data_IF_494100709098
#
_entry.id   IF_494100709098
#
_cell.length_a   1.000
_cell.length_b   1.000
_cell.length_c   1.000
_cell.angle_alpha   90.00
_cell.angle_beta   90.00
_cell.angle_gamma   90.00
#
_symmetry.space_group_name_H-M   'P 1'
#
loop_
_entity.id
_entity.type
_entity.pdbx_description
1 polymer ?
#
# COMPACT_ATOMS: atom_id res chain seq x y z
N UNK A 1 29.51 -32.11 -9.85
CA UNK A 1 27.90 -32.31 -8.72
C UNK A 1 27.58 -31.44 -9.23
N UNK A 2 25.86 -32.43 -10.00
CA UNK A 2 24.77 -31.42 -9.93
C UNK A 2 24.23 -31.56 -9.11
N UNK A 3 23.35 -30.93 -8.36
CA UNK A 3 22.55 -30.54 -8.01
C UNK A 3 20.75 -30.41 -8.82
N UNK A 4 20.20 -31.46 -8.73
CA UNK A 4 18.73 -31.37 -9.54
C UNK A 4 17.80 -30.72 -8.38
N UNK A 5 17.25 -29.64 -8.60
CA UNK A 5 16.16 -29.15 -7.80
C UNK A 5 15.07 -29.57 -8.00
N UNK A 6 14.03 -30.65 -7.10
CA UNK A 6 12.83 -31.09 -7.68
C UNK A 6 11.54 -30.51 -7.28
N UNK A 7 10.97 -29.45 -8.16
CA UNK A 7 9.50 -29.06 -8.04
C UNK A 7 8.49 -29.94 -7.70
N UNK A 8 7.66 -29.75 -6.11
CA UNK A 8 7.06 -30.64 -5.86
C UNK A 8 5.62 -29.67 -6.39
N UNK A 9 5.30 -30.90 -7.59
CA UNK A 9 3.30 -30.30 -7.89
C UNK A 9 3.05 -30.61 -6.87
N UNK A 10 1.81 -29.75 -6.82
CA UNK A 10 0.26 -30.11 -5.82
C UNK A 10 -0.70 -30.41 -6.70
N UNK A 11 -1.39 -31.39 -6.28
CA UNK A 11 -3.04 -32.00 -7.07
C UNK A 11 -3.74 -30.53 -7.15
N UNK A 12 -4.06 -30.25 -8.40
CA UNK A 12 -5.33 -29.77 -8.64
C UNK A 12 -6.55 -30.44 -8.66
N UNK A 13 -7.25 -30.59 -7.71
CA UNK A 13 -8.68 -31.62 -7.97
C UNK A 13 -9.36 -30.67 -8.88
N UNK A 14 -9.97 -31.73 -9.58
CA UNK A 14 -10.84 -31.23 -10.78
C UNK A 14 -12.53 -30.48 -10.00
N UNK A 15 -13.00 -29.20 -9.96
CA UNK A 15 -14.24 -28.95 -9.75
C UNK A 15 -14.90 -29.36 -10.94
N UNK A 16 -16.11 -30.02 -11.53
CA UNK A 16 -16.57 -30.19 -12.22
C UNK A 16 -17.74 -29.18 -12.77
N UNK A 17 -17.59 -27.84 -13.69
CA UNK A 17 -18.65 -27.36 -13.95
C UNK A 17 -19.74 -27.62 -15.27
N UNK A 18 -21.08 -28.26 -14.81
CA UNK A 18 -21.98 -28.29 -15.27
C UNK A 18 -22.42 -26.95 -16.47
N UNK A 19 -22.03 -27.04 -17.67
CA UNK A 19 -22.51 -25.32 -18.39
C UNK A 19 -23.82 -26.05 -19.23
N UNK A 20 -24.61 -25.85 -19.24
CA UNK A 20 -26.05 -25.95 -19.75
C UNK A 20 -25.65 -24.60 -21.24
N UNK A 21 -25.58 -25.54 -22.60
CA UNK A 21 -25.61 -24.47 -23.80
C UNK A 21 -26.87 -24.01 -23.99
N UNK A 22 -27.37 -22.52 -24.38
CA UNK A 22 -28.12 -21.97 -25.12
C UNK A 22 -27.64 -21.09 -26.70
N UNK A 23 -27.74 -21.74 -27.29
CA UNK A 23 -27.03 -20.89 -28.54
C UNK A 23 -27.63 -20.07 -29.71
N UNK A 24 -27.39 -19.16 -30.15
CA UNK A 24 -27.57 -18.58 -30.89
C UNK A 24 -26.24 -17.10 -31.02
N UNK A 25 -26.38 -16.40 -31.87
CA UNK A 25 -25.76 -16.67 -33.64
C UNK A 25 -24.35 -15.91 -34.10
N UNK A 26 -23.95 -16.31 -35.14
CA UNK A 26 -23.21 -15.62 -35.76
C UNK A 26 -22.45 -14.64 -35.67
N UNK A 27 -21.93 -14.03 -36.14
CA UNK A 27 -20.88 -13.02 -37.73
C UNK A 27 -20.16 -13.00 -37.33
N UNK A 28 -18.22 -13.76 -38.29
CA UNK A 28 -17.43 -14.09 -38.60
C UNK A 28 -16.76 -12.49 -38.96
N UNK A 29 -15.75 -11.74 -37.99
CA UNK A 29 -14.80 -11.00 -38.76
C UNK A 29 -13.37 -11.35 -38.70
N UNK A 30 -13.06 -12.33 -39.39
CA UNK A 30 -11.49 -12.27 -39.83
C UNK A 30 -10.80 -10.94 -39.65
N UNK A 31 -9.83 -10.33 -38.33
CA UNK A 31 -9.19 -9.09 -38.16
C UNK A 31 -7.96 -9.67 -38.40
N UNK A 32 -6.83 -9.83 -39.46
CA UNK A 32 -5.67 -10.19 -39.21
C UNK A 32 -4.65 -9.24 -38.42
N UNK A 33 -4.17 -10.55 -37.26
CA UNK A 33 -3.16 -9.52 -36.60
C UNK A 33 -1.58 -8.90 -37.45
N UNK A 34 -1.17 -7.65 -37.42
CA UNK A 34 0.18 -7.37 -36.88
C UNK A 34 0.02 -5.93 -36.55
N UNK A 35 -0.20 -5.54 -35.78
CA UNK A 35 0.41 -3.97 -35.04
C UNK A 35 -0.04 -3.99 -33.23
N UNK A 36 -0.39 -4.74 -32.78
CA UNK A 36 -0.92 -5.00 -31.19
C UNK A 36 0.36 -4.56 -30.13
N UNK A 37 1.60 -4.88 -30.66
CA UNK A 37 2.81 -4.88 -30.39
C UNK A 37 3.30 -4.00 -29.61
N UNK A 38 3.48 -2.86 -30.51
CA UNK A 38 4.14 -1.46 -31.00
C UNK A 38 3.67 -0.29 -30.29
N UNK A 39 1.76 -0.55 -29.96
CA UNK A 39 1.52 0.73 -29.34
C UNK A 39 1.23 0.85 -27.63
N UNK A 40 1.57 -0.56 -27.04
CA UNK A 40 1.18 -0.84 -25.67
C UNK A 40 2.56 -0.07 -24.50
N UNK A 41 3.71 -0.29 -25.48
CA UNK A 41 4.97 0.29 -25.18
C UNK A 41 5.15 2.00 -24.93
N UNK A 42 4.28 2.28 -26.16
CA UNK A 42 4.49 3.87 -26.50
C UNK A 42 4.16 5.25 -25.34
N UNK A 43 2.77 4.13 -25.16
CA UNK A 43 1.64 5.07 -24.60
C UNK A 43 1.64 5.77 -23.19
N UNK A 44 2.70 4.74 -22.22
CA UNK A 44 2.79 4.55 -20.61
C UNK A 44 4.12 5.08 -21.01
N UNK A 45 4.81 6.04 -21.81
CA UNK A 45 5.89 6.51 -21.74
C UNK A 45 6.07 8.23 -21.63
N UNK A 46 4.57 8.61 -21.40
CA UNK A 46 4.75 9.85 -21.22
C UNK A 46 3.42 10.32 -20.55
N UNK A 47 3.01 9.77 -19.28
CA UNK A 47 2.13 10.55 -18.86
C UNK A 47 2.97 12.35 -18.82
N UNK A 48 2.51 13.25 -19.38
CA UNK A 48 2.63 14.95 -19.36
C UNK A 48 1.94 15.31 -18.18
N UNK A 49 2.00 14.72 -16.80
CA UNK A 49 1.35 15.31 -15.64
C UNK A 49 2.03 16.64 -15.11
N UNK A 50 1.84 17.45 -14.59
CA UNK A 50 2.37 18.50 -14.05
C UNK A 50 3.31 18.26 -13.01
N UNK A 51 2.83 17.44 -12.41
CA UNK A 51 3.26 16.53 -11.01
C UNK A 51 4.99 15.85 -11.88
N UNK A 52 5.33 15.40 -12.83
CA UNK A 52 6.30 15.01 -13.08
C UNK A 52 7.24 15.60 -13.65
N UNK A 53 6.27 17.01 -14.32
CA UNK A 53 6.96 18.08 -15.12
C UNK A 53 7.51 19.13 -14.07
N UNK A 54 7.37 19.17 -12.76
CA UNK A 54 7.72 20.16 -11.73
C UNK A 54 9.30 20.71 -12.36
N UNK A 55 10.23 19.88 -12.78
CA UNK A 55 11.58 19.88 -12.86
C UNK A 55 12.45 20.28 -11.63
N UNK A 56 13.51 21.14 -11.47
CA UNK A 56 14.53 21.06 -10.82
C UNK A 56 13.94 22.47 -9.17
N UNK A 57 13.95 21.58 -8.06
CA UNK A 57 13.73 22.44 -6.48
C UNK A 57 12.29 21.70 -6.35
N UNK A 58 11.76 21.19 -7.37
CA UNK A 58 10.37 20.90 -6.37
C UNK A 58 10.67 19.11 -5.70
N UNK A 59 10.17 18.70 -4.27
CA UNK A 59 10.16 17.61 -3.74
C UNK A 59 8.78 16.82 -4.13
N UNK A 60 8.93 15.89 -4.87
CA UNK A 60 7.77 14.83 -5.24
C UNK A 60 7.35 13.69 -4.38
N UNK A 61 6.71 13.18 -3.75
CA UNK A 61 6.75 12.27 -2.45
C UNK A 61 5.32 11.59 -3.27
N UNK A 62 5.38 10.08 -2.82
CA UNK A 62 3.86 9.42 -3.05
C UNK A 62 4.09 8.69 -1.89
N UNK A 63 2.79 8.25 -1.86
CA UNK A 63 2.19 7.42 -1.01
C UNK A 63 0.91 6.12 -1.22
N UNK A 64 1.21 5.42 -1.05
CA UNK A 64 0.50 3.61 -1.74
C UNK A 64 0.60 2.96 -0.21
N UNK A 65 -1.06 2.68 -0.27
CA UNK A 65 -1.34 1.72 0.99
C UNK A 65 -1.56 0.23 0.05
N UNK A 66 -0.02 -0.57 -0.18
CA UNK A 66 -0.25 -1.95 -1.31
C UNK A 66 -1.10 -2.62 -1.07
N UNK A 67 -2.42 -2.94 0.06
CA UNK A 67 -3.01 -3.90 0.11
C UNK A 67 -2.44 -5.38 0.68
N UNK A 68 -2.56 -5.96 1.77
CA UNK A 68 -1.99 -7.14 2.25
C UNK A 68 -2.46 -7.91 1.39
N UNK A 69 -3.78 -8.60 0.45
CA UNK A 69 -4.28 -8.92 -0.85
C UNK A 69 -5.65 -9.75 -0.40
N UNK A 70 -6.10 -9.46 0.84
CA UNK A 70 -7.45 -10.10 1.20
C UNK A 70 -7.98 -8.94 2.43
N UNK A 71 -9.32 -9.47 2.53
CA UNK A 71 -10.00 -8.74 3.67
C UNK A 71 -9.68 -9.30 4.76
N UNK A 72 -9.06 -8.63 5.97
CA UNK A 72 -8.69 -9.38 7.31
C UNK A 72 -9.84 -9.13 8.70
N UNK A 73 -10.96 -8.00 8.55
CA UNK A 73 -11.78 -7.83 9.22
C UNK A 73 -12.53 -8.89 9.85
N UNK A 74 -13.21 -10.16 9.08
CA UNK A 74 -13.92 -10.92 9.55
C UNK A 74 -12.99 -11.77 10.44
N UNK A 75 -11.60 -12.03 9.97
CA UNK A 75 -10.76 -12.88 11.34
C UNK A 75 -10.75 -11.91 12.64
N UNK A 76 -10.53 -10.56 12.44
CA UNK A 76 -10.26 -9.59 13.45
C UNK A 76 -11.88 -9.67 14.47
N UNK A 77 -12.79 -9.59 13.80
CA UNK A 77 -13.95 -9.56 14.38
C UNK A 77 -15.17 -10.67 14.78
N UNK A 78 -14.11 -11.93 14.29
CA UNK A 78 -14.75 -13.29 14.58
C UNK A 78 -14.43 -13.39 16.58
N UNK A 79 -15.62 -13.62 17.15
CA UNK A 79 -15.53 -14.35 18.28
C UNK A 79 -14.98 -15.47 18.89
N UNK A 80 -15.60 -16.52 17.97
CA UNK A 80 -14.95 -18.23 17.93
C UNK A 80 -13.79 -18.23 17.09
N UNK A 81 -12.89 -19.01 18.07
CA UNK A 81 -12.19 -19.48 17.60
C UNK A 81 -11.77 -20.58 16.79
N UNK A 82 -13.15 -21.41 16.65
CA UNK A 82 -13.25 -22.19 15.60
C UNK A 82 -13.53 -22.22 14.62
N UNK A 83 -13.96 -20.85 14.41
CA UNK A 83 -14.36 -20.88 12.98
C UNK A 83 -12.99 -19.93 12.50
N UNK A 84 -11.97 -19.64 13.25
CA UNK A 84 -10.74 -18.98 12.33
C UNK A 84 -9.92 -19.32 11.45
N UNK A 85 -9.86 -20.88 11.53
CA UNK A 85 -9.11 -21.48 10.84
C UNK A 85 -9.87 -21.73 9.19
N UNK A 86 -11.41 -21.19 9.30
CA UNK A 86 -12.32 -21.05 8.04
C UNK A 86 -11.96 -19.80 7.64
N UNK A 87 -12.14 -19.19 7.69
CA UNK A 87 -11.50 -17.75 7.92
C UNK A 87 -10.51 -17.62 7.01
N UNK A 88 -9.23 -17.75 7.84
CA UNK A 88 -7.97 -17.89 7.22
C UNK A 88 -8.12 -18.24 6.08
N UNK A 89 -8.78 -19.53 6.09
CA UNK A 89 -8.62 -20.55 4.69
C UNK A 89 -9.16 -19.36 3.59
N UNK A 90 -9.96 -18.76 3.76
CA UNK A 90 -11.15 -17.50 2.62
C UNK A 90 -9.83 -16.69 1.98
N UNK A 91 -9.69 -16.01 3.63
CA UNK A 91 -8.32 -14.80 2.98
C UNK A 91 -7.26 -15.49 2.31
N UNK A 92 -7.07 -16.74 2.65
CA UNK A 92 -5.60 -16.99 2.25
C UNK A 92 -5.57 -17.46 0.62
N UNK A 93 -6.92 -17.76 0.16
CA UNK A 93 -7.20 -18.10 -0.99
C UNK A 93 -7.58 -17.10 -2.16
N UNK A 94 -8.00 -15.83 -1.08
CA UNK A 94 -8.56 -14.34 -1.57
C UNK A 94 -6.58 -13.54 -2.02
N UNK A 95 -6.05 -14.13 -1.37
CA UNK A 95 -4.48 -13.49 -1.48
C UNK A 95 -3.79 -14.17 -2.05
N UNK A 96 -3.70 -15.90 -2.35
CA UNK A 96 -3.26 -16.12 -3.85
C UNK A 96 -3.60 -15.43 -5.02
N UNK A 97 -5.29 -15.06 -5.34
CA UNK A 97 -5.85 -14.71 -6.10
C UNK A 97 -5.57 -13.05 -6.72
N UNK A 98 -5.70 -12.95 -5.37
CA UNK A 98 -5.30 -11.07 -6.03
C UNK A 98 -3.65 -10.82 -6.47
N UNK A 99 -2.81 -11.96 -6.50
CA UNK A 99 -1.47 -12.63 -7.49
C UNK A 99 -0.84 -10.97 -7.20
N UNK A 100 -0.04 -10.12 -6.33
CA UNK A 100 0.86 -9.63 -5.28
C UNK A 100 2.16 -8.99 -6.79
N UNK A 101 2.57 -10.50 -7.19
CA UNK A 101 3.50 -10.06 -8.53
C UNK A 101 2.66 -9.34 -9.43
N UNK A 102 1.58 -9.60 -10.13
CA UNK A 102 1.42 -8.92 -10.91
C UNK A 102 0.57 -7.25 -10.42
N UNK A 103 0.25 -7.32 -9.55
CA UNK A 103 -0.17 -5.72 -8.82
C UNK A 103 1.30 -5.22 -8.74
N UNK A 104 2.26 -5.51 -8.02
CA UNK A 104 3.88 -4.87 -8.02
C UNK A 104 3.86 -4.37 -9.09
N UNK A 105 4.08 -5.09 -10.52
CA UNK A 105 4.18 -4.45 -11.82
C UNK A 105 3.75 -3.24 -11.66
N UNK A 106 2.27 -2.91 -11.36
CA UNK A 106 1.73 -1.50 -11.89
C UNK A 106 2.11 -0.41 -10.07
N UNK A 107 2.28 -1.01 -9.58
CA UNK A 107 2.70 -0.20 -8.48
C UNK A 107 4.36 0.65 -9.62
N UNK A 108 4.98 -0.28 -9.78
CA UNK A 108 6.35 -0.14 -10.53
C UNK A 108 5.94 1.18 -11.69
N UNK A 109 5.19 0.63 -12.25
CA UNK A 109 4.79 1.77 -13.25
C UNK A 109 3.96 2.82 -12.93
N UNK A 110 3.56 3.26 -11.90
CA UNK A 110 3.04 4.32 -11.08
C UNK A 110 4.49 4.98 -10.69
N UNK A 111 5.35 4.09 -9.91
CA UNK A 111 6.90 4.88 -9.60
C UNK A 111 7.89 5.24 -10.81
N UNK A 112 7.63 4.62 -11.73
CA UNK A 112 8.32 5.00 -13.28
C UNK A 112 8.03 6.29 -13.36
N UNK A 113 6.20 6.45 -13.93
CA UNK A 113 5.86 7.38 -14.25
C UNK A 113 6.18 8.60 -13.43
N UNK A 114 6.36 9.17 -12.42
CA UNK A 114 6.51 9.94 -11.48
C UNK A 114 7.50 10.13 -10.90
N UNK A 115 8.10 9.00 -11.17
CA UNK A 115 9.43 9.16 -10.24
C UNK A 115 9.41 9.88 -9.11
N UNK A 116 9.24 9.71 -7.86
CA UNK A 116 8.98 10.40 -6.44
C UNK A 116 10.34 10.39 -5.96
N UNK A 117 10.49 11.09 -5.28
CA UNK A 117 11.91 11.25 -4.36
C UNK A 117 11.68 10.68 -3.29
N UNK A 118 11.05 10.00 -2.55
CA UNK A 118 10.37 9.28 -1.20
C UNK A 118 8.87 8.19 -1.56
N UNK A 119 8.70 7.64 -1.55
CA UNK A 119 7.61 6.77 -1.33
C UNK A 119 7.51 6.50 -0.05
N UNK A 120 5.92 6.07 0.24
CA UNK A 120 5.39 6.21 1.51
C UNK A 120 4.78 4.67 1.28
N UNK A 121 5.40 3.44 1.88
CA UNK A 121 4.15 2.29 1.60
C UNK A 121 3.68 1.50 2.81
N UNK A 122 1.94 1.23 2.82
CA UNK A 122 1.75 1.05 4.08
C UNK A 122 0.89 -0.68 3.46
N UNK A 123 0.89 -1.59 3.94
CA UNK A 123 0.59 -3.05 4.01
C UNK A 123 1.77 -3.80 3.73
N UNK A 124 2.62 -3.73 3.14
CA UNK A 124 4.34 -4.11 3.55
C UNK A 124 4.02 -5.44 3.92
N UNK A 125 3.55 -6.47 3.17
CA UNK A 125 2.96 -7.38 4.01
C UNK A 125 4.26 -9.19 3.97
N UNK A 126 4.65 -9.97 4.44
CA UNK A 126 5.60 -11.29 4.75
C UNK A 126 4.44 -12.31 5.17
N UNK A 127 3.95 -13.21 4.49
CA UNK A 127 3.90 -14.54 4.29
C UNK A 127 4.43 -15.47 4.78
N UNK A 128 4.35 -16.37 5.89
CA UNK A 128 5.29 -17.42 5.88
C UNK A 128 4.24 -18.52 6.28
N UNK A 129 4.38 -19.55 5.82
CA UNK A 129 3.79 -21.40 5.79
C UNK A 129 4.45 -22.15 6.81
N UNK A 130 3.45 -22.73 7.86
CA UNK A 130 4.33 -23.95 8.31
C UNK A 130 2.94 -25.49 7.68
N UNK A 131 3.60 -26.33 7.11
CA UNK A 131 3.04 -27.70 6.98
C UNK A 131 3.62 -28.76 7.49
N UNK A 132 2.75 -29.49 8.24
CA UNK A 132 1.68 -29.63 8.94
C UNK A 132 1.43 -28.08 9.78
N UNK A 133 0.39 -27.58 9.85
CA UNK A 133 0.49 -26.70 11.35
C UNK A 133 0.43 -27.11 12.51
N UNK A 134 0.61 -26.32 13.93
CA UNK A 134 0.98 -27.09 15.30
C UNK A 134 0.30 -26.01 15.95
N UNK A 135 -0.47 -24.76 15.41
CA UNK A 135 -1.25 -23.73 16.06
C UNK A 135 -2.49 -24.22 16.55
N UNK A 136 -3.38 -25.24 15.69
CA UNK A 136 -4.61 -25.76 15.99
C UNK A 136 -4.51 -26.86 17.66
N UNK A 137 -3.64 -27.11 17.47
CA UNK A 137 -2.57 -28.17 18.76
C UNK A 137 -2.50 -27.26 19.87
N UNK A 138 -2.71 -26.38 19.75
CA UNK A 138 -1.11 -25.40 20.86
C UNK A 138 0.07 -25.56 20.53
N UNK A 139 0.49 -25.93 19.57
CA UNK A 139 2.27 -25.72 19.44
C UNK A 139 2.20 -24.50 19.28
N UNK A 140 3.73 -24.08 19.68
CA UNK A 140 4.40 -22.79 19.58
C UNK A 140 5.64 -23.12 17.94
N UNK A 141 5.82 -24.00 18.05
CA UNK A 141 6.89 -23.70 16.47
C UNK A 141 5.74 -23.11 15.80
N UNK A 142 7.05 -21.72 15.42
CA UNK A 142 6.95 -20.28 14.40
C UNK A 142 6.58 -21.18 13.15
N UNK A 143 5.46 -20.69 12.48
CA UNK A 143 5.86 -20.45 11.21
C UNK A 143 7.14 -19.61 9.94
N UNK A 144 8.21 -20.44 9.10
CA UNK A 144 9.02 -19.71 9.05
C UNK A 144 9.73 -20.07 7.54
N UNK A 145 8.80 -21.05 6.74
CA UNK A 145 8.47 -21.22 5.34
C UNK A 145 8.15 -20.33 4.62
N UNK A 146 8.99 -19.20 4.26
CA UNK A 146 8.65 -17.41 3.47
C UNK A 146 7.63 -18.30 2.00
N UNK A 147 6.76 -17.61 1.75
CA UNK A 147 5.69 -17.98 0.59
C UNK A 147 5.51 -17.09 0.11
N UNK A 148 5.31 -15.42 0.38
CA UNK A 148 5.75 -14.38 0.02
C UNK A 148 5.89 -13.16 0.41
N UNK A 149 7.08 -12.50 0.06
CA UNK A 149 7.70 -11.50 0.43
C UNK A 149 6.95 -9.86 -0.15
N UNK A 150 6.43 -9.30 0.16
CA UNK A 150 5.87 -7.94 -0.80
C UNK A 150 7.09 -7.09 -1.33
N UNK A 151 7.96 -7.33 0.02
CA UNK A 151 9.07 -6.14 -0.18
C UNK A 151 10.03 -6.72 -1.49
N UNK A 152 10.51 -7.81 -1.20
CA UNK A 152 11.34 -8.37 -2.13
C UNK A 152 11.03 -8.70 -3.81
N UNK A 153 9.84 -8.86 -4.16
CA UNK A 153 8.94 -8.83 -4.83
C UNK A 153 9.42 -7.22 -5.59
N UNK A 154 8.60 -6.78 -5.27
CA UNK A 154 8.40 -4.65 -4.83
C UNK A 154 10.52 -4.57 -5.75
N UNK A 155 11.01 -4.54 -4.56
CA UNK A 155 12.51 -3.87 -4.79
C UNK A 155 13.09 -4.77 -6.27
N UNK A 156 12.83 -6.03 -6.28
CA UNK A 156 13.61 -6.88 -7.34
C UNK A 156 12.52 -6.35 -8.83
N UNK A 157 11.54 -5.71 -8.66
CA UNK A 157 10.85 -4.87 -10.32
C UNK A 157 10.86 -3.80 -10.23
N UNK A 158 11.42 -3.05 -9.34
CA UNK A 158 11.85 -1.58 -9.24
C UNK A 158 13.41 -1.80 -9.88
N UNK A 159 14.22 -2.48 -9.49
CA UNK A 159 15.62 -2.83 -9.85
C UNK A 159 15.38 -2.88 -11.44
N UNK A 160 14.50 -4.21 -11.85
CA UNK A 160 14.59 -4.73 -13.36
C UNK A 160 13.97 -3.62 -14.71
N UNK A 161 12.91 -2.40 -13.71
CA UNK A 161 12.67 -0.91 -14.41
C UNK A 161 13.84 -0.14 -14.71
N UNK A 162 15.26 -0.77 -13.85
CA UNK A 162 16.34 0.42 -13.71
C UNK A 162 15.91 1.97 -12.77
N UNK A 163 14.87 1.35 -12.06
CA UNK A 163 14.45 2.68 -10.84
C UNK A 163 15.26 2.55 -9.71
N UNK A 164 16.10 3.10 -9.58
CA UNK A 164 16.98 3.37 -8.24
C UNK A 164 16.36 3.74 -7.06
N UNK A 165 15.62 3.04 -6.12
CA UNK A 165 15.23 3.44 -4.91
C UNK A 165 16.00 2.20 -4.28
N UNK A 166 16.45 2.64 -2.93
CA UNK A 166 16.50 2.30 -1.54
C UNK A 166 15.62 2.02 -0.42
N UNK A 167 15.59 1.50 0.54
CA UNK A 167 14.76 1.72 1.95
C UNK A 167 15.19 2.27 2.61
N UNK A 168 14.67 3.44 2.77
CA UNK A 168 15.21 4.22 3.47
C UNK A 168 15.20 3.94 5.91
N UNK A 169 13.72 3.33 5.37
CA UNK A 169 13.53 2.39 6.63
C UNK A 169 12.08 2.18 6.81
N UNK A 170 12.34 1.09 7.72
CA UNK A 170 11.02 0.44 8.06
C UNK A 170 10.17 -0.12 9.46
N UNK A 171 9.15 -0.28 9.63
CA UNK A 171 9.02 -0.34 10.78
C UNK A 171 7.79 -1.50 11.03
N UNK A 172 8.22 -2.58 11.67
CA UNK A 172 6.70 -3.75 11.50
C UNK A 172 6.02 -3.32 12.69
N UNK A 173 4.94 -3.60 12.58
CA UNK A 173 3.51 -3.18 13.01
C UNK A 173 2.92 -4.22 13.51
N UNK A 174 2.86 -5.63 12.80
CA UNK A 174 2.10 -6.90 12.99
C UNK A 174 2.84 -7.91 13.24
N UNK A 175 2.96 -9.02 14.10
CA UNK A 175 3.65 -10.07 13.55
C UNK A 175 2.43 -11.19 14.58
N UNK A 176 1.68 -12.03 13.18
CA UNK A 176 0.28 -12.92 13.82
C UNK A 176 0.41 -14.10 13.22
N UNK A 177 0.63 -15.30 13.82
CA UNK A 177 0.31 -16.74 13.19
C UNK A 177 -0.85 -17.44 13.58
N UNK A 178 -1.98 -17.54 12.79
CA UNK A 178 -3.09 -18.11 13.04
C UNK A 178 -3.13 -19.66 12.14
N UNK A 179 -3.81 -20.67 12.53
CA UNK A 179 -3.99 -21.91 11.88
C UNK A 179 -4.97 -21.79 11.03
N UNK A 180 -4.86 -22.61 9.58
CA UNK A 180 -6.00 -22.63 8.53
C UNK A 180 -6.17 -23.72 8.04
N UNK A 181 -7.35 -23.78 8.05
CA UNK A 181 -8.00 -25.55 7.70
C UNK A 181 -7.45 -25.87 5.91
N UNK A 182 -7.00 -26.62 5.80
CA UNK A 182 -6.74 -27.04 4.55
C UNK A 182 -6.61 -28.60 4.06
N UNK A 183 -7.76 -29.16 4.84
CA UNK A 183 -8.11 -30.39 4.16
C UNK A 183 -9.37 -30.95 5.75
N UNK A 184 -11.02 -31.66 4.89
CA UNK A 184 -11.60 -32.10 5.75
C UNK A 184 -12.03 -33.69 6.07
N UNK A 185 -11.12 -34.04 5.36
CA UNK A 185 -10.52 -35.63 5.51
C UNK A 185 -9.72 -36.21 4.73
N UNK A 186 -8.47 -36.49 5.25
CA UNK A 186 -8.32 -36.22 6.56
C UNK A 186 -8.15 -34.81 7.30
N UNK A 187 -9.03 -34.74 8.14
CA UNK A 187 -8.84 -33.52 9.14
C UNK A 187 -7.62 -32.94 9.11
N UNK A 188 -7.19 -31.60 8.47
CA UNK A 188 -5.59 -31.02 8.30
C UNK A 188 -5.45 -29.67 8.33
N UNK A 189 -4.77 -29.17 8.95
CA UNK A 189 -4.13 -27.96 9.04
C UNK A 189 -2.81 -27.20 8.95
N UNK A 190 -2.62 -26.35 8.07
CA UNK A 190 -1.35 -25.64 8.00
C UNK A 190 -1.49 -24.30 9.22
N UNK A 191 -0.48 -23.49 8.96
CA UNK A 191 -0.09 -22.70 9.82
C UNK A 191 0.28 -21.13 8.81
N UNK A 192 -0.78 -19.84 8.88
CA UNK A 192 -0.34 -19.03 8.11
C UNK A 192 0.25 -18.12 9.30
N UNK A 193 1.41 -17.29 8.85
CA UNK A 193 2.18 -16.33 9.73
C UNK A 193 2.55 -14.96 8.89
N UNK A 194 1.62 -13.84 9.65
CA UNK A 194 1.76 -12.28 8.40
C UNK A 194 2.39 -11.98 9.27
N UNK A 195 3.18 -10.97 8.91
CA UNK A 195 4.30 -10.11 9.38
C UNK A 195 3.92 -8.61 8.17
N UNK A 196 3.33 -7.61 8.91
CA UNK A 196 3.26 -6.42 8.41
C UNK A 196 4.04 -5.30 8.87
N UNK A 197 4.17 -4.51 7.52
CA UNK A 197 5.44 -3.30 7.71
C UNK A 197 4.54 -1.84 6.71
N UNK A 198 4.62 -0.88 7.30
CA UNK A 198 5.25 0.55 6.85
C UNK A 198 6.76 0.59 6.79
N UNK A 199 6.78 1.30 4.62
CA UNK A 199 7.78 1.50 4.32
C UNK A 199 8.20 2.66 3.95
N UNK A 200 9.44 3.47 4.11
CA UNK A 200 9.93 4.77 3.55
C UNK A 200 10.90 4.02 2.42
N UNK A 201 10.78 3.85 1.20
CA UNK A 201 11.74 4.04 0.05
C UNK A 201 12.12 5.70 -0.35
N UNK A 202 13.49 5.53 -0.47
CA UNK A 202 13.78 6.80 -1.70
C UNK A 202 14.40 6.83 -2.72
N UNK A 203 14.93 7.19 -3.41
CA UNK A 203 15.46 7.38 -4.91
C UNK A 203 16.53 7.37 -4.61
N UNK A 204 17.54 7.41 -5.77
CA UNK A 204 19.04 6.98 -5.02
C UNK A 204 19.70 8.06 -5.08
N UNK A 205 19.42 9.63 -5.35
CA UNK A 205 19.82 10.37 -5.50
C UNK A 205 19.24 11.31 -4.45
N UNK A 206 18.77 10.73 -3.43
CA UNK A 206 18.15 11.44 -2.04
C UNK A 206 19.29 11.50 -0.61
N UNK A 207 19.33 12.02 -0.17
CA UNK A 207 20.25 12.05 1.09
C UNK A 207 19.37 11.54 2.01
N UNK A 208 20.31 10.56 2.76
CA UNK A 208 19.48 10.23 3.95
C UNK A 208 19.73 10.77 5.36
N UNK A 209 19.11 11.16 6.29
CA UNK A 209 19.98 11.32 8.12
C UNK A 209 18.74 10.87 8.84
N UNK A 210 18.80 10.75 9.99
CA UNK A 210 17.92 10.78 11.44
C UNK A 210 16.71 9.92 11.00
N UNK A 211 17.07 8.83 10.54
CA UNK A 211 16.13 8.13 10.12
C UNK A 211 15.24 7.22 11.34
N UNK A 212 14.24 7.08 11.38
CA UNK A 212 13.25 6.61 12.45
C UNK A 212 12.49 5.50 12.49
N UNK A 213 11.88 4.81 13.02
CA UNK A 213 11.30 3.62 12.83
C UNK A 213 10.52 3.40 14.27
N UNK A 214 9.34 3.84 14.30
CA UNK A 214 8.56 3.85 15.84
C UNK A 214 7.62 3.28 15.55
N UNK A 215 6.91 2.29 16.78
CA UNK A 215 5.50 2.05 16.81
C UNK A 215 4.75 3.18 17.84
N UNK A 216 3.87 2.89 17.69
CA UNK A 216 3.14 4.26 18.75
C UNK A 216 2.92 3.66 20.00
N UNK A 217 2.89 4.05 21.04
CA UNK A 217 2.39 3.31 22.61
C UNK A 217 1.01 2.67 22.50
N UNK A 218 -0.21 3.11 21.36
CA UNK A 218 -0.98 2.44 21.91
C UNK A 218 -1.71 2.02 20.38
N UNK A 219 -2.21 0.16 20.40
CA UNK A 219 -2.36 -0.45 19.43
C UNK A 219 -4.14 -0.90 20.04
N UNK A 220 -4.63 -1.37 18.63
CA UNK A 220 -5.83 -1.64 19.27
C UNK A 220 -5.90 -3.25 19.82
N UNK A 221 -6.50 -3.09 20.99
CA UNK A 221 -6.66 -4.62 21.29
C UNK A 221 -7.60 -5.47 20.91
N UNK A 222 -6.83 -6.89 20.42
CA UNK A 222 -8.16 -7.56 19.30
C UNK A 222 -8.31 -9.02 20.69
N UNK A 223 -9.40 -9.49 20.86
CA UNK A 223 -9.30 -10.80 21.35
C UNK A 223 -8.74 -11.98 21.02
N UNK A 224 -7.84 -12.52 21.43
CA UNK A 224 -7.23 -13.80 20.74
C UNK A 224 -5.81 -13.01 19.82
N UNK A 225 -5.60 -12.42 19.49
CA UNK A 225 -4.72 -11.68 18.93
C UNK A 225 -3.82 -10.83 19.16
N UNK A 226 -4.17 -10.33 20.64
CA UNK A 226 -3.15 -8.90 21.43
C UNK A 226 -3.73 -8.39 20.85
N UNK A 227 -2.53 -7.43 20.66
CA UNK A 227 -2.87 -5.91 20.38
C UNK A 227 -2.38 -5.65 18.82
N UNK A 228 -3.33 -4.92 18.31
CA UNK A 228 -2.83 -4.43 16.81
C UNK A 228 -2.10 -3.39 17.00
N UNK A 229 -0.93 -3.40 16.82
CA UNK A 229 0.19 -2.29 16.92
C UNK A 229 0.13 -2.19 15.20
N UNK A 230 0.46 -0.28 15.18
CA UNK A 230 0.61 0.78 14.08
C UNK A 230 2.04 1.42 14.27
N UNK A 231 2.71 2.45 13.41
CA UNK A 231 3.52 2.54 13.51
C UNK A 231 4.60 3.83 12.80
N UNK A 232 5.39 4.34 12.38
CA UNK A 232 5.52 5.58 11.38
C UNK A 232 6.77 4.82 10.99
N UNK A 233 7.40 5.87 10.19
CA UNK A 233 8.84 5.77 9.67
C UNK A 233 8.79 7.00 9.22
N UNK A 234 9.60 7.28 9.77
CA UNK A 234 10.00 9.20 9.36
C UNK A 234 11.96 9.58 9.10
N UNK A 235 12.23 10.44 8.10
CA UNK A 235 13.77 10.41 8.01
C UNK A 235 13.73 11.86 7.46
N UNK A 236 14.94 12.36 7.48
CA UNK A 236 15.57 13.97 7.15
C UNK A 236 15.92 13.61 5.87
N UNK A 237 15.22 13.79 4.83
CA UNK A 237 15.72 14.12 3.36
C UNK A 237 16.25 15.27 2.16
N UNK A 238 17.43 15.19 1.92
CA UNK A 238 17.91 16.20 1.35
C UNK A 238 17.18 15.81 -0.18
N UNK A 239 16.49 16.86 -0.85
CA UNK A 239 16.24 16.51 -2.19
C UNK A 239 16.62 18.20 -3.03
N UNK A 240 17.56 18.38 -3.69
CA UNK A 240 17.85 19.17 -4.15
C UNK A 240 18.76 20.11 -3.77
N UNK A 241 19.23 19.77 -2.63
CA UNK A 241 20.08 20.74 -1.75
C UNK A 241 19.10 21.21 -0.78
N UNK A 242 18.19 20.55 -0.42
CA UNK A 242 17.22 21.39 0.62
C UNK A 242 16.84 20.13 1.49
N UNK A 243 16.56 20.13 2.81
CA UNK A 243 16.64 18.58 3.68
C UNK A 243 14.71 18.98 4.54
N UNK A 244 13.91 17.98 4.53
CA UNK A 244 12.52 18.04 4.34
C UNK A 244 12.46 16.71 5.63
N UNK A 245 11.73 16.97 6.72
CA UNK A 245 11.30 15.65 7.52
C UNK A 245 10.37 15.35 6.74
N UNK A 246 9.99 13.88 6.22
CA UNK A 246 8.98 13.19 5.84
C UNK A 246 8.82 12.24 6.84
N UNK A 247 7.55 12.35 6.70
CA UNK A 247 7.48 10.62 7.87
C UNK A 247 6.02 10.43 6.63
N UNK A 248 6.14 8.55 6.96
CA UNK A 248 5.02 7.78 6.49
C UNK A 248 4.63 6.70 7.42
N UNK A 249 2.84 6.58 7.77
CA UNK A 249 2.54 5.85 8.26
C UNK A 249 1.21 5.55 8.19
N UNK A 250 0.16 4.19 8.38
CA UNK A 250 -0.82 3.61 8.62
C UNK A 250 -1.05 3.29 10.07
N UNK A 251 -2.64 4.85 9.75
CA UNK A 251 -3.24 4.76 11.43
C UNK A 251 -4.15 3.52 11.65
N UNK A 252 -4.60 3.54 13.00
CA UNK A 252 -5.44 2.61 13.05
C UNK A 252 -6.74 3.12 12.68
N UNK A 253 -7.84 1.75 11.70
CA UNK A 253 -8.96 1.91 10.77
C UNK A 253 -10.36 2.28 11.96
N UNK A 254 -9.78 1.84 12.71
CA UNK A 254 -11.94 1.30 13.45
C UNK A 254 -11.93 2.14 14.67
N UNK A 255 -10.56 2.38 15.75
CA UNK A 255 -11.22 2.74 16.44
C UNK A 255 -10.58 4.54 16.39
N UNK A 256 -11.54 5.59 16.63
CA UNK A 256 -11.41 7.07 16.31
C UNK A 256 -10.10 7.32 17.66
N UNK A 257 -10.51 6.73 18.34
CA UNK A 257 -9.42 7.66 19.94
C UNK A 257 -8.10 7.14 19.58
N UNK A 258 -7.94 5.73 19.42
CA UNK A 258 -6.54 4.91 19.46
C UNK A 258 -5.69 5.91 18.14
N UNK A 259 -6.20 5.84 16.85
CA UNK A 259 -5.92 6.74 15.91
C UNK A 259 -5.70 8.29 16.09
N UNK A 260 -6.46 8.80 17.00
CA UNK A 260 -5.80 10.56 17.34
C UNK A 260 -5.01 10.00 18.17
N UNK A 261 -4.87 9.05 18.83
CA UNK A 261 -3.17 9.14 20.27
C UNK A 261 -2.33 9.04 19.00
N UNK A 262 -2.97 8.22 18.07
CA UNK A 262 -1.01 7.57 17.14
C UNK A 262 -0.63 9.08 16.53
N UNK A 263 -2.11 9.62 16.34
CA UNK A 263 -1.40 10.92 15.24
C UNK A 263 -0.56 11.98 15.70
N UNK A 264 -1.38 11.92 17.24
CA UNK A 264 -0.63 13.08 18.27
C UNK A 264 0.47 12.29 18.67
N UNK A 265 1.06 11.52 18.81
CA UNK A 265 2.43 11.13 19.18
C UNK A 265 3.07 11.32 17.97
N UNK A 266 2.74 11.37 16.80
CA UNK A 266 3.68 11.30 14.97
C UNK A 266 3.67 12.91 15.40
N UNK A 267 2.55 13.93 15.62
CA UNK A 267 2.99 15.39 16.08
C UNK A 267 3.70 15.63 16.58
N UNK A 268 3.34 15.06 17.89
CA UNK A 268 4.94 15.55 18.59
C UNK A 268 6.16 15.26 18.53
N UNK A 269 6.29 14.51 17.94
CA UNK A 269 7.51 13.67 17.70
C UNK A 269 8.09 15.10 16.58
N UNK A 270 7.49 14.81 15.82
CA UNK A 270 7.69 15.61 14.18
C UNK A 270 7.62 17.28 14.55
N UNK A 271 7.14 17.52 15.81
CA UNK A 271 7.23 19.71 16.06
C UNK A 271 8.87 19.97 16.44
N UNK A 272 9.48 19.28 16.67
CA UNK A 272 11.13 19.87 17.06
C UNK A 272 11.85 19.83 16.10
N UNK A 273 11.19 19.45 14.69
CA UNK A 273 11.94 19.53 13.25
C UNK A 273 12.30 20.78 13.05
N UNK A 274 13.69 21.11 12.70
CA UNK A 274 14.46 22.50 12.29
C UNK A 274 13.77 22.43 10.77
N UNK A 275 13.51 21.62 9.91
CA UNK A 275 12.93 21.09 8.66
C UNK A 275 11.39 21.55 8.23
N UNK A 276 11.04 21.80 7.21
CA UNK A 276 9.50 21.57 6.83
C UNK A 276 9.11 20.02 6.74
N UNK A 277 8.21 20.00 7.33
CA UNK A 277 7.54 18.08 7.27
C UNK A 277 6.62 18.03 6.74
N UNK A 278 7.22 16.81 5.94
CA UNK A 278 5.65 15.82 4.88
C UNK A 278 5.52 15.05 5.66
N UNK A 279 4.13 14.83 5.98
CA UNK A 279 3.15 13.32 6.58
C UNK A 279 2.22 12.98 5.22
N UNK A 280 2.85 11.88 5.23
CA UNK A 280 2.21 11.25 4.01
C UNK A 280 1.69 9.35 4.43
N UNK A 281 0.75 8.88 4.26
CA UNK A 281 0.29 7.58 4.48
C UNK A 281 -1.23 7.37 4.17
N UNK A 282 -2.01 6.14 4.40
CA UNK A 282 -3.01 5.75 4.90
C UNK A 282 -3.43 6.22 6.10
N UNK A 283 -3.82 7.42 6.53
CA UNK A 283 -4.03 7.84 7.39
C UNK A 283 -5.08 7.72 8.26
N UNK A 284 -6.01 6.60 7.55
CA UNK A 284 -7.36 6.34 8.08
C UNK A 284 -8.32 7.45 8.20
N UNK A 285 -8.29 8.63 8.03
CA UNK A 285 -9.30 10.34 8.61
C UNK A 285 -9.44 10.56 7.70
N UNK A 286 -11.09 10.63 7.26
CA UNK A 286 -11.28 10.95 5.79
C UNK A 286 -11.21 12.66 6.31
N UNK A 287 -10.88 12.97 4.92
CA UNK A 287 -10.28 14.93 4.70
C UNK A 287 -11.70 15.44 3.85
N UNK A 288 -12.51 16.12 3.96
CA UNK A 288 -11.98 17.15 5.18
C UNK A 288 -12.39 17.10 6.72
N UNK A 289 -13.42 16.23 6.61
CA UNK A 289 -14.35 15.89 8.03
C UNK A 289 -13.70 15.30 9.54
N UNK A 290 -13.02 14.40 9.36
CA UNK A 290 -12.75 13.23 9.85
C UNK A 290 -11.90 14.45 11.49
N UNK A 291 -12.21 13.66 12.60
CA UNK A 291 -11.27 14.35 13.79
C UNK A 291 -10.22 14.24 13.80
N UNK A 292 -9.12 13.26 13.40
CA UNK A 292 -8.09 13.24 12.92
C UNK A 292 -7.36 14.20 12.30
N UNK A 293 -7.79 14.22 10.86
CA UNK A 293 -7.58 15.20 9.95
C UNK A 293 -7.58 16.62 10.42
N UNK A 294 -8.57 17.43 11.31
CA UNK A 294 -8.84 18.28 11.74
C UNK A 294 -7.45 18.71 12.73
N UNK A 295 -7.30 17.21 13.33
CA UNK A 295 -6.17 18.03 14.43
C UNK A 295 -4.40 18.02 13.34
N UNK A 296 -4.30 17.84 12.35
CA UNK A 296 -3.72 18.16 11.69
C UNK A 296 -3.48 19.61 11.39
N UNK A 297 -4.71 19.79 11.02
CA UNK A 297 -5.13 21.21 10.28
C UNK A 297 -4.71 22.15 11.34
N UNK A 298 -5.35 21.95 12.49
CA UNK A 298 -5.18 22.39 13.83
C UNK A 298 -3.80 23.45 14.33
N UNK A 299 -3.02 22.09 13.97
CA UNK A 299 -1.31 22.22 14.27
C UNK A 299 -0.46 22.99 12.94
N UNK A 300 -1.29 23.49 12.28
CA UNK A 300 -1.00 24.00 10.92
C UNK A 300 -0.15 23.50 10.02
N UNK A 301 -0.63 22.44 9.88
CA UNK A 301 -0.61 21.27 8.28
C UNK A 301 -1.41 21.22 7.73
N UNK A 302 -0.68 22.08 6.05
CA UNK A 302 -1.64 22.10 5.08
C UNK A 302 -1.88 20.77 4.29
N UNK A 303 -3.10 20.30 3.81
CA UNK A 303 -3.41 19.42 2.60
C UNK A 303 -2.44 19.80 1.38
N UNK A 304 -2.41 18.92 0.91
CA UNK A 304 -1.24 19.55 -0.47
C UNK A 304 -2.46 19.28 -1.19
N UNK A 305 -3.53 18.21 -1.14
CA UNK A 305 -4.99 18.30 -2.22
C UNK A 305 -5.50 19.66 -2.16
N UNK A 306 -6.09 20.70 -1.16
CA UNK A 306 -6.66 21.66 -1.21
C UNK A 306 -5.39 23.14 -1.81
N UNK A 307 -4.31 22.38 -2.06
CA UNK A 307 -3.28 23.10 -2.78
C UNK A 307 -3.18 23.17 -3.89
N UNK A 308 -3.56 22.22 -4.63
CA UNK A 308 -3.70 21.64 -5.92
C UNK A 308 -3.74 22.64 -6.73
N UNK A 309 -2.65 22.89 -7.87
CA UNK A 309 -2.74 23.56 -9.06
C UNK A 309 -3.80 22.93 -10.24
N UNK A 310 -3.71 21.96 -10.43
CA UNK A 310 -4.41 20.69 -11.38
C UNK A 310 -5.81 21.58 -11.40
N UNK A 311 -6.60 22.18 -12.42
CA UNK A 311 -7.37 22.13 -13.27
C UNK A 311 -7.99 20.85 -12.98
N UNK A 312 -9.61 21.09 -12.19
CA UNK A 312 -10.63 19.65 -12.46
C UNK A 312 -10.33 18.79 -11.42
N UNK A 313 -9.30 18.77 -10.23
CA UNK A 313 -8.93 17.42 -9.46
C UNK A 313 -9.69 16.70 -8.60
N UNK A 314 -10.96 17.17 -8.80
CA UNK A 314 -12.13 16.40 -8.26
C UNK A 314 -12.11 15.43 -6.54
N UNK A 315 -12.72 15.17 -6.04
CA UNK A 315 -12.77 14.85 -5.19
C UNK A 315 -11.41 14.41 -4.38
N UNK A 316 -10.56 13.86 -4.90
CA UNK A 316 -9.67 13.01 -4.74
C UNK A 316 -9.77 12.04 -3.86
N UNK A 317 -11.00 10.88 -3.98
CA UNK A 317 -11.35 9.76 -3.50
C UNK A 317 -9.94 8.68 -3.68
N UNK A 318 -9.91 8.09 -2.45
CA UNK A 318 -8.68 7.04 -2.50
C UNK A 318 -8.99 5.84 -1.81
N UNK A 319 -10.27 5.51 -1.10
CA UNK A 319 -10.48 4.71 -0.38
C UNK A 319 -12.15 4.34 -0.54
N UNK A 320 -12.68 2.96 -1.21
CA UNK A 320 -11.95 1.87 -1.43
C UNK A 320 -12.75 0.77 -2.57
N UNK A 321 -12.01 0.05 -3.19
CA UNK A 321 -12.12 -0.68 -4.51
C UNK A 321 -12.63 -2.20 -3.13
N UNK A 322 -13.37 -2.89 -4.15
CA UNK A 322 -13.90 -4.31 -3.38
C UNK A 322 -12.25 -5.04 -3.40
N UNK A 323 -12.11 -5.71 -1.84
CA UNK A 323 -11.21 -6.50 -1.63
C UNK A 323 -10.83 -8.20 -2.65
N UNK A 324 -11.67 -8.08 -3.40
CA UNK A 324 -11.26 -9.07 -4.39
C UNK A 324 -10.91 -8.40 -5.56
N UNK A 325 -10.40 -7.07 -5.60
CA UNK A 325 -9.62 -6.31 -6.53
C UNK A 325 -10.36 -6.35 -8.13
N UNK A 326 -10.85 -7.45 -8.23
CA UNK A 326 -12.12 -7.14 -9.99
C UNK A 326 -13.04 -6.67 -9.85
N UNK A 327 -13.70 -6.26 -10.51
CA UNK A 327 -15.15 -5.82 -11.01
C UNK A 327 -15.06 -4.30 -10.94
N UNK A 328 -16.05 -3.35 -10.66
CA UNK A 328 -16.46 -2.02 -10.85
C UNK A 328 -17.49 -2.19 -9.51
N UNK A 329 -18.31 -2.58 -8.57
CA UNK A 329 -19.20 -2.24 -7.76
C UNK A 329 -19.18 -1.77 -6.75
N UNK A 330 -17.95 -1.67 -6.00
CA UNK A 330 -17.39 -0.49 -5.03
C UNK A 330 -15.98 0.14 -6.13
N UNK A 331 -16.25 1.37 -6.35
CA UNK A 331 -15.19 2.60 -6.29
C UNK A 331 -15.00 3.43 -4.87
N UNK A 332 -13.99 3.76 -5.35
CA UNK A 332 -13.55 5.11 -4.01
C UNK A 332 -14.54 6.59 -3.66
N UNK A 333 -15.32 6.62 -2.34
CA UNK A 333 -16.04 7.40 -2.03
C UNK A 333 -15.26 7.95 -0.90
N UNK A 334 -13.86 8.00 -0.41
CA UNK A 334 -13.36 8.47 0.51
C UNK A 334 -11.84 8.90 0.66
N UNK A 335 -11.76 10.24 1.13
CA UNK A 335 -9.95 10.16 0.98
C UNK A 335 -9.21 10.24 2.24
N UNK A 336 -8.54 9.06 2.64
CA UNK A 336 -8.43 8.79 3.77
C UNK A 336 -6.29 8.62 3.51
N UNK A 337 -5.92 8.59 2.34
CA UNK A 337 -4.68 8.77 1.61
C UNK A 337 -4.03 10.30 1.65
N UNK A 338 -3.35 10.33 2.63
CA UNK A 338 -3.01 11.69 2.53
C UNK A 338 -1.57 12.44 2.06
N UNK A 339 -1.43 13.30 1.83
CA UNK A 339 0.04 13.82 1.68
C UNK A 339 -0.43 15.32 2.41
N UNK A 340 0.04 15.65 3.55
CA UNK A 340 0.18 16.62 4.32
C UNK A 340 1.68 17.47 4.35
N UNK A 341 1.42 18.95 4.37
CA UNK A 341 3.08 19.86 4.75
C UNK A 341 2.73 20.49 5.81
N UNK A 342 3.69 21.05 6.60
CA UNK A 342 4.17 21.75 7.17
C UNK A 342 5.55 22.83 7.20
N UNK A 343 4.97 24.15 7.36
CA UNK A 343 6.73 24.71 7.26
C UNK A 343 7.16 25.25 8.52
N UNK A 344 8.20 25.54 8.79
CA UNK A 344 8.99 25.98 9.68
C UNK A 344 8.95 27.43 10.16
N UNK A 345 8.44 28.17 9.10
CA UNK A 345 8.12 29.56 8.87
C UNK A 345 6.25 29.73 9.70
N UNK A 346 6.70 30.68 10.81
CA UNK A 346 5.50 30.74 11.34
C UNK A 346 4.80 32.00 10.50
N UNK A 347 3.83 31.82 10.22
CA UNK A 347 2.52 32.93 9.34
C UNK A 347 2.86 34.27 8.55
N UNK A 348 3.86 33.79 7.42
CA UNK A 348 3.67 34.76 6.35
C UNK A 348 3.55 33.71 5.03
N UNK A 349 2.43 34.58 4.72
CA UNK A 349 1.20 33.82 3.10
C UNK A 349 0.88 32.81 2.84
N UNK A 350 1.18 32.23 2.12
CA UNK A 350 0.75 31.00 1.65
C UNK A 350 1.23 30.01 2.54
N UNK A 351 1.46 29.86 3.81
CA UNK A 351 2.43 28.82 4.38
C UNK A 351 3.07 27.87 4.30
N UNK A 352 3.86 28.89 3.43
CA UNK A 352 5.55 28.70 2.93
C UNK A 352 5.38 27.60 1.81
N UNK A 353 4.37 27.16 1.14
CA UNK A 353 4.31 26.17 0.06
C UNK A 353 3.66 27.13 -1.19
N UNK A 354 5.10 26.40 -2.11
CA UNK A 354 4.64 27.48 -3.44
C UNK A 354 3.03 26.00 -4.22
N UNK A 355 4.46 26.53 -5.68
CA UNK A 355 3.17 25.62 -6.38
C UNK A 355 2.92 23.81 -5.91
N UNK A 356 1.59 23.72 -6.16
CA UNK A 356 1.51 22.17 -5.75
C UNK A 356 0.83 21.44 -6.61
N UNK A 357 0.81 20.57 -7.28
CA UNK A 357 0.82 19.52 -8.11
C UNK A 357 -0.02 18.15 -7.64
N UNK A 358 -0.98 17.26 -7.47
CA UNK A 358 -1.25 16.10 -6.72
C UNK A 358 -2.31 15.59 -7.54
N UNK A 359 -1.69 14.48 -7.87
CA UNK A 359 -2.79 13.44 -8.68
C UNK A 359 -3.52 11.81 -7.88
N UNK A 360 -4.20 11.60 -7.89
CA UNK A 360 -4.28 10.35 -7.39
C UNK A 360 -3.69 9.07 -9.00
N UNK A 361 -3.50 8.06 -8.06
CA UNK A 361 -2.70 7.15 -8.72
C UNK A 361 -3.41 5.71 -8.79
N UNK A 362 -3.27 4.69 -9.86
CA UNK A 362 -4.40 3.42 -10.14
C UNK A 362 -5.67 3.48 -9.61
N UNK A 363 -6.57 4.97 -10.56
CA UNK A 363 -7.81 5.11 -10.01
C UNK A 363 -8.09 4.87 -11.61
N UNK A 364 -7.49 4.79 -12.59
CA UNK A 364 -8.41 4.53 -13.84
C UNK A 364 -8.37 3.12 -14.54
N UNK A 365 -9.11 2.60 -15.08
CA UNK A 365 -9.36 1.47 -15.33
C UNK A 365 -7.91 0.86 -16.62
N UNK A 366 -6.90 1.92 -16.89
CA UNK A 366 -5.44 1.73 -17.51
C UNK A 366 -4.46 1.25 -16.73
N UNK A 367 -4.73 1.21 -15.43
CA UNK A 367 -3.72 1.52 -14.17
C UNK A 367 -4.12 -0.11 -14.02
N UNK A 368 -4.92 -0.36 -13.87
CA UNK A 368 -5.20 -1.83 -13.51
C UNK A 368 -3.84 -2.98 -14.30
N UNK A 369 -3.62 -3.65 -14.09
CA UNK A 369 -3.06 -5.25 -14.20
C UNK A 369 -3.37 -5.93 -15.12
N UNK A 370 -2.56 -6.96 -16.23
CA UNK A 370 -2.96 -7.50 -17.39
C UNK A 370 -3.65 -8.14 -17.01
N UNK A 371 -4.24 -9.00 -16.16
CA UNK A 371 -5.66 -9.29 -15.70
C UNK A 371 -6.95 -8.40 -15.07
N UNK A 372 -6.48 -7.21 -15.06
CA UNK A 372 -7.53 -6.40 -14.89
C UNK A 372 -7.81 -6.33 -13.94
N UNK A 373 -7.25 -6.82 -12.85
CA UNK A 373 -7.72 -6.21 -11.40
C UNK A 373 -6.74 -4.88 -11.20
N UNK A 374 -7.34 -3.97 -10.48
CA UNK A 374 -6.89 -2.77 -9.40
C UNK A 374 -5.71 -3.27 -8.75
N UNK A 375 -4.90 -2.23 -8.58
CA UNK A 375 -3.31 -2.72 -8.08
C UNK A 375 -3.55 -2.74 -6.64
N UNK A 376 -4.45 -2.43 -6.14
CA UNK A 376 -4.54 -1.98 -4.39
C UNK A 376 -6.22 -1.82 -4.15
N UNK A 377 -6.66 -1.88 -3.49
CA UNK A 377 -8.21 -1.97 -2.83
C UNK A 377 -8.04 -0.28 -2.73
N UNK A 378 -6.83 0.79 -2.25
CA UNK A 378 -6.71 1.61 -2.63
C UNK A 378 -6.23 2.37 -3.89
N UNK A 379 -6.57 3.78 -4.19
CA UNK A 379 -6.08 4.17 -5.17
C UNK A 379 -4.39 5.24 -4.22
N UNK A 380 -3.49 5.69 -5.18
CA UNK A 380 -2.36 6.31 -4.49
C UNK A 380 -2.59 7.87 -4.56
N UNK A 381 -1.38 8.51 -3.58
CA UNK A 381 -1.51 9.91 -3.88
C UNK A 381 0.17 10.28 -4.19
N UNK A 382 0.22 11.16 -5.69
CA UNK A 382 1.51 11.63 -5.55
C UNK A 382 1.44 12.72 -5.40
N UNK A 383 2.41 13.88 -4.96
CA UNK A 383 2.33 15.08 -4.78
C UNK A 383 3.55 15.80 -4.81
N UNK A 384 3.69 16.94 -5.87
CA UNK A 384 4.97 17.98 -5.97
C UNK A 384 4.88 18.79 -5.33
N UNK A 385 5.40 19.13 -4.66
CA UNK A 385 5.29 20.83 -4.11
C UNK A 385 6.99 21.26 -3.87
N UNK A 386 6.67 22.80 -4.68
CA UNK A 386 7.94 23.92 -4.48
C UNK A 386 7.34 24.00 -3.20
N UNK A 387 8.63 23.73 -1.94
CA UNK A 387 8.79 25.27 -1.10
C UNK A 387 9.39 26.16 -1.27
N UNK A 388 9.60 27.67 -1.51
CA UNK A 388 10.01 28.86 -1.58
C UNK A 388 11.43 28.71 -0.64
N UNK A 389 12.47 29.31 -0.42
CA UNK A 389 13.37 29.43 0.49
C UNK A 389 13.17 30.35 1.52
#
# INVERSE_FOLDING_TARGET
MLHRSFLKLVPIVPVVLVLMVGAACEDAGVITGDSASSSIGADLQAKNSAVARQGPGALTVMTRNVYIGAGVDNIIAEPDPNKVPFLVAEAFQTFIATNFDERAEAFVREIAAYQPHLVGLQEITRIRLQSPGDRVVGGTTPAEDVFLDHMDVLMSKLAAHGLDYVVAGIVQNLDVELPMIVSLDPLAFDDVRVTDFDVLLARGDVGLSNVQEVNFAVGMPVPGLGTLGRGYVAADATVNGRTYRVATSHFESEVQEIRMAQAQELMSDLQSSPYPVVVMGDLNTEAPEGATYGMFMEDDFIDTWDRNQLPHAGPGFTCCHHGSLIGTSRIPDKRIDLVLFRSTKTKHGNGGLGSVFVEVVGESPADRTQSGMWASDHDGVVASLRVPN
#
